data_IF_283005848364
#
_entry.id   IF_283005848364
#
_cell.length_a   1.000
_cell.length_b   1.000
_cell.length_c   1.000
_cell.angle_alpha   90.00
_cell.angle_beta   90.00
_cell.angle_gamma   90.00
#
_symmetry.space_group_name_H-M   'P 1'
#
loop_
_entity.id
_entity.type
_entity.pdbx_description
1 polymer ?
#
# COMPACT_ATOMS: atom_id res chain seq x y z
N UNK A 1 3.30 -39.41 60.72
CA UNK A 1 3.96 -38.22 60.04
C UNK A 1 2.83 -38.10 59.11
N UNK A 2 2.11 -37.26 58.46
CA UNK A 2 1.23 -37.10 57.16
C UNK A 2 2.13 -36.33 56.14
N UNK A 3 2.72 -36.25 55.39
CA UNK A 3 3.65 -36.07 53.92
C UNK A 3 2.01 -35.41 53.30
N UNK A 4 1.93 -34.25 52.74
CA UNK A 4 0.57 -33.95 51.95
C UNK A 4 1.58 -33.65 50.83
N UNK A 5 1.05 -34.36 49.70
CA UNK A 5 1.94 -34.54 47.61
C UNK A 5 1.16 -32.82 47.72
N UNK A 6 1.45 -31.84 47.69
CA UNK A 6 1.05 -30.65 46.89
C UNK A 6 1.08 -30.67 45.13
N UNK A 7 0.11 -30.77 44.15
CA UNK A 7 -0.41 -30.45 43.41
C UNK A 7 0.46 -29.47 42.80
N UNK A 8 1.19 -28.93 42.34
CA UNK A 8 1.36 -27.84 41.49
C UNK A 8 0.71 -28.24 39.93
N UNK A 9 -0.22 -27.42 40.07
CA UNK A 9 -1.14 -27.23 38.56
C UNK A 9 -0.47 -26.23 38.12
N UNK A 10 0.74 -26.54 36.61
CA UNK A 10 1.18 -25.75 36.00
C UNK A 10 0.03 -25.53 35.16
N UNK A 11 -0.86 -24.14 35.40
CA UNK A 11 -1.12 -23.41 34.79
C UNK A 11 -0.45 -22.93 33.14
N UNK A 12 -0.56 -24.07 31.99
CA UNK A 12 -0.33 -23.23 30.79
C UNK A 12 -0.97 -22.20 30.42
N UNK A 13 -0.29 -20.89 30.77
CA UNK A 13 -0.96 -19.45 29.95
C UNK A 13 -0.49 -19.58 28.40
N UNK A 14 -1.53 -20.37 27.84
CA UNK A 14 -1.76 -20.18 26.28
C UNK A 14 -1.69 -18.74 26.02
N UNK A 15 -0.50 -18.04 25.56
CA UNK A 15 -0.54 -16.88 24.59
C UNK A 15 -1.23 -17.19 23.80
N UNK A 16 -1.96 -16.37 23.38
CA UNK A 16 -2.67 -16.12 22.26
C UNK A 16 -1.48 -15.40 21.34
N UNK A 17 -0.85 -16.15 20.83
CA UNK A 17 -0.38 -15.65 19.06
C UNK A 17 -1.49 -15.44 18.54
N UNK A 18 -1.57 -14.13 18.03
CA UNK A 18 -2.38 -13.21 17.51
C UNK A 18 -1.92 -13.42 16.04
N UNK A 19 -2.49 -14.53 15.83
CA UNK A 19 -1.88 -15.31 14.20
C UNK A 19 -3.08 -14.56 13.45
N UNK A 20 -2.55 -13.38 12.67
CA UNK A 20 -3.37 -13.01 11.51
C UNK A 20 -3.89 -13.64 10.54
N UNK A 21 -5.17 -13.63 10.18
CA UNK A 21 -5.93 -14.70 9.88
C UNK A 21 -5.13 -15.02 8.35
N UNK A 22 -5.00 -16.24 8.46
CA UNK A 22 -4.70 -16.33 6.79
C UNK A 22 -5.34 -15.88 5.51
N UNK A 23 -4.78 -15.58 4.19
CA UNK A 23 -5.53 -14.83 3.08
C UNK A 23 -6.07 -16.17 2.24
N UNK A 24 -8.06 -15.59 2.59
CA UNK A 24 -8.64 -16.68 1.72
C UNK A 24 -8.24 -16.31 0.39
N UNK A 25 -7.47 -17.35 -0.11
CA UNK A 25 -7.15 -17.38 -1.76
C UNK A 25 -8.00 -18.09 -2.81
N UNK A 26 -9.04 -17.15 -4.15
CA UNK A 26 -9.56 -18.08 -4.92
C UNK A 26 -9.54 -18.10 -6.16
N UNK A 27 -9.44 -18.86 -6.72
CA UNK A 27 -9.39 -18.41 -8.23
C UNK A 27 -10.67 -18.70 -8.95
N UNK A 28 -11.31 -18.30 -10.10
CA UNK A 28 -12.41 -18.49 -10.43
C UNK A 28 -12.09 -18.60 -12.48
N UNK A 29 -12.49 -19.33 -13.45
CA UNK A 29 -12.92 -19.11 -14.38
C UNK A 29 -14.16 -18.92 -14.80
N UNK A 30 -14.74 -17.76 -15.33
CA UNK A 30 -15.80 -17.17 -15.24
C UNK A 30 -16.62 -17.45 -17.10
N UNK A 31 -16.94 -18.27 -16.97
CA UNK A 31 -17.61 -18.97 -18.53
C UNK A 31 -18.32 -17.82 -19.31
N UNK A 32 -19.08 -17.42 -18.76
CA UNK A 32 -19.77 -16.05 -19.42
C UNK A 32 -19.80 -14.86 -18.60
N UNK A 33 -19.52 -13.32 -19.09
CA UNK A 33 -19.11 -12.57 -18.46
C UNK A 33 -21.04 -12.01 -17.83
N UNK A 34 -20.33 -11.21 -16.67
CA UNK A 34 -21.92 -11.21 -15.45
C UNK A 34 -22.05 -12.21 -14.61
N UNK A 35 -21.30 -13.26 -14.52
CA UNK A 35 -22.30 -14.48 -13.69
C UNK A 35 -20.79 -15.07 -12.82
N UNK A 36 -20.15 -13.83 -12.44
CA UNK A 36 -19.37 -14.30 -11.47
C UNK A 36 -19.93 -15.02 -10.11
N UNK A 37 -20.87 -13.62 -9.52
CA UNK A 37 -21.19 -13.78 -8.50
C UNK A 37 -21.68 -14.98 -8.55
N UNK A 38 -22.25 -16.02 -9.36
CA UNK A 38 -22.98 -16.97 -9.59
C UNK A 38 -22.49 -18.14 -9.61
N UNK A 39 -21.10 -18.19 -9.10
CA UNK A 39 -20.29 -19.13 -8.92
C UNK A 39 -19.92 -19.49 -7.35
N UNK A 40 -20.28 -18.51 -6.66
CA UNK A 40 -19.91 -18.67 -5.28
C UNK A 40 -21.39 -17.93 -4.73
N UNK A 41 -21.44 -18.66 -3.17
CA UNK A 41 -22.17 -18.23 -2.41
C UNK A 41 -21.94 -16.40 -1.84
N UNK A 42 -22.54 -15.76 -1.28
CA UNK A 42 -22.53 -14.26 -1.10
C UNK A 42 -21.71 -14.49 0.04
N UNK A 43 -21.39 -15.35 1.11
CA UNK A 43 -20.68 -15.47 2.26
C UNK A 43 -19.07 -15.82 2.16
N UNK A 44 -19.01 -17.12 0.53
CA UNK A 44 -17.58 -17.17 0.39
C UNK A 44 -17.25 -15.78 -0.18
N UNK A 45 -17.56 -15.38 -1.28
CA UNK A 45 -17.37 -13.57 -1.44
C UNK A 45 -17.07 -12.83 -0.69
N UNK A 46 -17.63 -12.78 0.00
CA UNK A 46 -17.36 -11.71 1.25
C UNK A 46 -15.98 -12.13 2.02
N UNK A 47 -15.98 -13.59 2.15
CA UNK A 47 -14.51 -14.41 3.04
C UNK A 47 -12.97 -13.86 1.84
N UNK A 48 -13.45 -13.76 0.72
CA UNK A 48 -12.29 -14.15 0.13
C UNK A 48 -11.42 -12.35 0.16
N UNK A 49 -10.33 -12.67 0.09
CA UNK A 49 -8.72 -11.71 0.55
C UNK A 49 -8.38 -11.40 -0.89
N UNK A 50 -8.01 -12.74 -1.71
CA UNK A 50 -6.74 -12.79 -3.04
C UNK A 50 -7.93 -13.31 -3.86
N UNK A 51 -8.34 -12.75 -4.73
CA UNK A 51 -8.80 -13.60 -6.11
C UNK A 51 -8.55 -13.54 -7.43
N UNK A 52 -7.80 -14.82 -7.79
CA UNK A 52 -7.79 -14.70 -9.16
C UNK A 52 -9.03 -14.65 -10.36
N UNK A 53 -9.30 -13.68 -11.19
CA UNK A 53 -10.02 -14.08 -12.48
C UNK A 53 -9.61 -14.58 -13.82
N UNK A 54 -9.76 -15.86 -14.24
CA UNK A 54 -9.55 -15.60 -15.79
C UNK A 54 -11.15 -15.66 -16.54
N UNK A 55 -10.94 -16.04 -18.00
CA UNK A 55 -12.49 -16.11 -18.66
C UNK A 55 -12.92 -14.81 -19.44
N UNK A 56 -14.28 -14.48 -19.17
CA UNK A 56 -14.40 -13.39 -19.88
C UNK A 56 -15.46 -12.89 -18.47
N UNK A 57 -15.00 -11.27 -18.30
CA UNK A 57 -15.92 -10.46 -17.22
C UNK A 57 -16.08 -9.47 -18.05
N UNK A 58 -17.27 -8.68 -17.47
CA UNK A 58 -17.80 -7.66 -17.82
C UNK A 58 -17.97 -6.39 -16.84
N UNK A 59 -18.65 -5.10 -17.01
CA UNK A 59 -19.01 -4.56 -16.27
C UNK A 59 -19.85 -4.55 -14.49
N UNK A 60 -20.79 -5.83 -14.87
CA UNK A 60 -21.60 -6.51 -13.90
C UNK A 60 -20.72 -6.73 -12.98
N UNK A 61 -19.80 -7.94 -13.38
CA UNK A 61 -18.64 -8.38 -12.36
C UNK A 61 -18.11 -7.93 -12.05
N UNK A 62 -17.68 -6.45 -12.18
CA UNK A 62 -16.66 -5.25 -11.39
C UNK A 62 -18.15 -4.74 -10.91
N UNK A 63 -19.04 -4.26 -10.94
CA UNK A 63 -20.04 -4.20 -9.90
C UNK A 63 -19.80 -4.65 -8.65
N UNK A 64 -19.73 -6.15 -8.97
CA UNK A 64 -19.69 -6.80 -7.89
C UNK A 64 -19.06 -7.40 -7.22
N UNK A 65 -17.69 -7.39 -7.46
CA UNK A 65 -16.44 -7.27 -7.25
C UNK A 65 -16.21 -5.95 -6.18
N UNK A 66 -16.60 -4.58 -6.22
CA UNK A 66 -16.57 -3.36 -5.83
C UNK A 66 -17.53 -3.45 -4.46
N UNK A 67 -18.99 -4.62 -4.80
CA UNK A 67 -20.20 -4.07 -4.15
C UNK A 67 -20.46 -5.29 -2.70
N UNK A 68 -20.20 -6.45 -3.39
CA UNK A 68 -19.92 -7.73 -2.06
C UNK A 68 -18.62 -7.93 -1.83
N UNK A 69 -17.92 -8.73 -2.17
CA UNK A 69 -16.35 -8.99 -1.63
C UNK A 69 -15.88 -8.31 -0.93
N UNK A 70 -16.64 -8.18 0.29
CA UNK A 70 -15.54 -7.04 1.61
C UNK A 70 -14.69 -6.75 1.67
N UNK A 71 -14.32 -8.57 2.29
CA UNK A 71 -12.51 -8.61 2.36
C UNK A 71 -11.64 -8.60 1.21
N UNK A 72 -12.08 -8.39 0.19
CA UNK A 72 -11.04 -8.10 -1.47
C UNK A 72 -9.73 -7.24 -1.47
N UNK A 73 -8.90 -7.96 -0.85
CA UNK A 73 -7.49 -7.45 -1.01
C UNK A 73 -6.58 -7.05 -2.09
N UNK A 74 -6.33 -8.24 -2.88
CA UNK A 74 -5.69 -8.70 -4.31
C UNK A 74 -6.25 -9.22 -5.25
N UNK A 75 -7.02 -8.72 -6.20
CA UNK A 75 -7.95 -8.63 -7.49
C UNK A 75 -6.48 -9.28 -9.11
N UNK A 76 -6.70 -10.13 -8.99
CA UNK A 76 -5.74 -10.67 -10.37
C UNK A 76 -6.90 -10.58 -11.92
N UNK A 77 -6.72 -9.78 -12.59
CA UNK A 77 -7.05 -10.04 -13.80
C UNK A 77 -6.53 -10.04 -14.67
N UNK A 78 -5.31 -10.58 -14.71
CA UNK A 78 -4.02 -10.22 -16.16
C UNK A 78 -4.79 -11.44 -16.80
N UNK A 79 -5.30 -12.54 -16.39
CA UNK A 79 -5.64 -13.34 -17.62
C UNK A 79 -7.31 -13.58 -18.42
N UNK A 80 -8.07 -12.53 -17.66
CA UNK A 80 -9.17 -12.04 -17.39
C UNK A 80 -9.37 -11.37 -18.84
N UNK A 81 -10.56 -11.47 -19.78
CA UNK A 81 -11.13 -10.79 -21.05
C UNK A 81 -12.39 -9.89 -20.41
N UNK A 82 -12.03 -8.55 -20.13
CA UNK A 82 -13.24 -7.71 -19.97
C UNK A 82 -13.66 -7.65 -21.25
N UNK A 83 -15.18 -8.07 -21.70
CA UNK A 83 -16.23 -7.99 -22.65
C UNK A 83 -16.92 -6.50 -22.23
N UNK A 84 -17.69 -6.72 -23.69
CA UNK A 84 -18.49 -5.19 -23.77
C UNK A 84 -19.82 -5.28 -22.76
N UNK A 85 -20.62 -4.84 -22.29
CA UNK A 85 -21.47 -4.37 -21.69
C UNK A 85 -22.36 -3.06 -22.02
N UNK A 86 -23.18 -3.74 -22.39
CA UNK A 86 -24.39 -2.13 -22.29
C UNK A 86 -25.86 -2.42 -21.30
N UNK A 87 -25.95 -1.58 -20.54
CA UNK A 87 -27.12 -1.59 -19.03
C UNK A 87 -26.82 -0.67 -18.00
N UNK A 88 -27.96 -0.76 -17.34
CA UNK A 88 -27.98 -0.16 -15.70
C UNK A 88 -27.26 -1.16 -14.97
N UNK A 89 -27.00 -2.30 -14.80
CA UNK A 89 -26.21 -3.15 -13.78
C UNK A 89 -24.54 -3.17 -13.63
N UNK A 90 -24.02 -2.64 -14.27
CA UNK A 90 -22.98 -1.78 -14.50
C UNK A 90 -22.38 -1.04 -13.08
N UNK A 91 -21.16 -0.87 -13.25
CA UNK A 91 -20.03 0.12 -12.58
C UNK A 91 -21.04 1.64 -12.19
N UNK A 92 -21.03 2.25 -13.51
CA UNK A 92 -21.70 3.43 -13.29
C UNK A 92 -22.93 3.99 -12.92
N UNK A 93 -23.21 5.13 -11.74
CA UNK A 93 -24.32 5.63 -11.04
C UNK A 93 -25.76 5.63 -11.85
N UNK A 94 -26.22 4.86 -11.81
CA UNK A 94 -28.06 5.27 -11.72
C UNK A 94 -28.53 5.59 -12.91
N UNK A 95 -27.54 5.21 -14.33
CA UNK A 95 -27.67 4.98 -15.54
C UNK A 95 -27.97 3.85 -16.74
N UNK A 96 -27.88 4.12 -17.68
CA UNK A 96 -27.35 3.09 -18.54
C UNK A 96 -26.07 3.50 -19.32
N UNK A 97 -25.16 2.55 -19.45
CA UNK A 97 -23.94 3.14 -19.99
C UNK A 97 -23.68 1.91 -20.86
N UNK A 98 -22.58 2.33 -21.63
CA UNK A 98 -21.85 2.05 -22.38
C UNK A 98 -20.80 1.41 -21.82
N UNK A 99 -20.14 0.10 -22.04
CA UNK A 99 -18.82 -0.41 -20.78
C UNK A 99 -18.21 -1.14 -22.12
N UNK A 100 -17.06 -0.48 -22.88
CA UNK A 100 -15.88 -0.92 -24.12
C UNK A 100 -14.91 -2.05 -23.27
N UNK A 101 -14.96 -2.63 -24.53
CA UNK A 101 -14.31 -4.35 -24.07
C UNK A 101 -12.79 -3.91 -23.97
N UNK A 102 -12.42 -4.64 -23.00
CA UNK A 102 -10.84 -4.08 -22.23
C UNK A 102 -10.57 -2.72 -21.31
N UNK A 103 -11.51 -2.07 -21.20
CA UNK A 103 -11.49 -1.32 -20.25
C UNK A 103 -11.69 -1.72 -19.16
N UNK A 104 -11.22 -0.94 -18.00
CA UNK A 104 -11.73 -0.98 -16.65
C UNK A 104 -12.46 -0.04 -16.39
N UNK A 105 -13.68 -0.43 -16.09
CA UNK A 105 -15.30 0.16 -16.02
C UNK A 105 -14.96 1.48 -15.47
N UNK A 106 -15.69 2.59 -16.08
CA UNK A 106 -15.85 3.71 -15.03
C UNK A 106 -16.12 3.19 -13.93
N UNK A 107 -15.75 4.24 -12.71
CA UNK A 107 -16.54 3.79 -11.29
C UNK A 107 -16.31 2.08 -11.06
N UNK A 108 -15.31 1.30 -11.77
CA UNK A 108 -15.59 0.10 -11.03
C UNK A 108 -15.35 -0.32 -9.51
N UNK A 109 -14.53 0.48 -8.54
CA UNK A 109 -14.38 0.38 -7.35
C UNK A 109 -14.61 1.46 -6.56
N UNK A 110 -15.26 2.92 -6.86
CA UNK A 110 -15.61 4.10 -6.67
C UNK A 110 -17.66 3.79 -6.62
N UNK A 111 -17.79 4.03 -5.63
CA UNK A 111 -19.80 4.56 -5.56
C UNK A 111 -19.30 5.42 -4.94
N UNK A 112 -20.85 6.27 -5.46
CA UNK A 112 -20.89 7.79 -5.22
C UNK A 112 -22.17 7.30 -4.66
N UNK A 113 -22.05 8.03 -3.29
CA UNK A 113 -23.59 8.01 -1.87
C UNK A 113 -23.23 9.24 -1.78
N UNK A 114 -24.81 10.16 -1.72
CA UNK A 114 -25.03 11.40 -1.26
C UNK A 114 -23.84 12.25 -1.91
N UNK A 115 -23.58 12.07 -2.90
CA UNK A 115 -22.62 12.67 -3.67
C UNK A 115 -20.93 12.83 -3.40
N UNK A 116 -20.72 11.92 -2.72
CA UNK A 116 -19.02 11.37 -2.35
C UNK A 116 -18.87 10.09 -3.02
N UNK A 117 -17.82 10.24 -3.16
CA UNK A 117 -17.28 8.98 -3.74
C UNK A 117 -16.50 8.18 -2.40
N UNK A 118 -17.06 6.63 -2.58
CA UNK A 118 -16.84 5.62 -1.73
C UNK A 118 -16.11 4.99 -2.09
N UNK A 119 -14.89 4.56 -2.14
CA UNK A 119 -13.89 3.79 -2.95
C UNK A 119 -13.71 2.46 -1.83
N UNK A 120 -13.55 1.30 -2.50
CA UNK A 120 -13.27 0.03 -1.99
C UNK A 120 -11.78 -0.15 -1.01
N UNK A 121 -11.79 0.38 -0.10
CA UNK A 121 -11.18 0.59 1.25
C UNK A 121 -10.27 -0.91 1.33
N UNK A 122 -10.69 -1.82 1.35
CA UNK A 122 -9.99 -3.48 0.94
C UNK A 122 -8.84 -2.92 0.46
N UNK A 123 -8.84 -3.18 -0.62
CA UNK A 123 -8.53 -3.40 -2.19
C UNK A 123 -7.21 -2.74 -1.65
N UNK A 124 -5.97 -3.40 -1.59
CA UNK A 124 -4.67 -3.00 -1.71
C UNK A 124 -3.83 -3.20 -3.05
N UNK A 125 -4.42 -4.26 -4.03
CA UNK A 125 -3.97 -4.85 -5.28
C UNK A 125 -4.27 -5.01 -6.18
N UNK A 126 -4.09 -4.88 -7.39
CA UNK A 126 -4.79 -4.78 -8.90
C UNK A 126 -3.69 -5.51 -9.80
N UNK A 127 -3.83 -6.65 -10.73
CA UNK A 127 -3.11 -7.09 -11.50
C UNK A 127 -3.94 -6.90 -13.07
N UNK A 128 -3.33 -5.90 -13.62
CA UNK A 128 -4.24 -5.82 -14.85
C UNK A 128 -3.49 -6.72 -16.06
N UNK A 129 -4.38 -7.05 -17.19
CA UNK A 129 -3.89 -7.44 -18.09
C UNK A 129 -3.37 -6.67 -19.29
N UNK A 130 -2.37 -7.40 -20.26
CA UNK A 130 -1.58 -6.70 -21.44
C UNK A 130 -2.74 -5.98 -22.25
N UNK A 131 -3.78 -6.76 -22.33
CA UNK A 131 -4.71 -6.03 -23.50
C UNK A 131 -5.88 -5.15 -23.01
N UNK A 132 -5.77 -4.87 -21.57
CA UNK A 132 -6.15 -3.45 -20.81
C UNK A 132 -5.67 -2.22 -22.22
N UNK A 133 -6.82 -1.36 -22.43
CA UNK A 133 -7.04 -0.36 -23.10
C UNK A 133 -7.21 1.31 -22.30
N UNK A 134 -8.25 0.82 -21.45
CA UNK A 134 -8.40 2.16 -21.02
C UNK A 134 -8.43 1.87 -19.44
N UNK A 135 -8.11 2.98 -18.40
CA UNK A 135 -8.65 2.59 -16.93
C UNK A 135 -9.64 4.04 -17.29
N UNK A 136 -10.79 3.83 -17.07
CA UNK A 136 -11.91 4.36 -16.82
C UNK A 136 -12.14 5.53 -15.88
N UNK A 137 -13.11 6.47 -16.27
CA UNK A 137 -13.05 7.47 -15.19
C UNK A 137 -13.22 7.34 -13.74
N UNK A 138 -13.01 7.23 -12.49
CA UNK A 138 -13.22 7.36 -11.36
C UNK A 138 -13.00 5.86 -10.87
N UNK A 139 -12.21 5.17 -11.61
CA UNK A 139 -12.21 3.38 -11.73
C UNK A 139 -11.81 2.81 -10.32
N UNK A 140 -10.94 3.81 -10.00
CA UNK A 140 -10.20 3.50 -8.35
C UNK A 140 -10.45 4.64 -7.58
N UNK A 141 -11.49 5.69 -7.94
CA UNK A 141 -11.53 6.85 -6.88
C UNK A 141 -11.99 6.77 -5.35
N UNK A 142 -10.85 6.98 -4.67
CA UNK A 142 -11.29 6.87 -3.07
C UNK A 142 -10.96 5.27 -2.34
N UNK A 143 -10.15 4.36 -3.53
CA UNK A 143 -9.49 3.29 -3.29
C UNK A 143 -8.15 3.51 -2.35
N UNK A 144 -8.32 4.59 -1.01
CA UNK A 144 -6.83 4.81 -0.32
C UNK A 144 -6.46 3.81 0.36
N UNK A 145 -6.20 2.88 -0.20
CA UNK A 145 -5.46 1.72 0.11
C UNK A 145 -4.65 1.01 -0.94
N UNK A 146 -5.33 1.53 -2.34
CA UNK A 146 -4.83 0.83 -2.91
C UNK A 146 -3.23 1.09 -3.70
N UNK A 147 -2.11 0.63 -2.79
CA UNK A 147 -0.56 0.81 -2.26
C UNK A 147 -0.28 0.30 -4.24
N UNK A 148 -0.87 -0.91 -4.76
CA UNK A 148 -0.05 -1.67 -6.00
C UNK A 148 -1.37 -1.22 -7.28
N UNK A 149 -0.94 -1.35 -8.45
CA UNK A 149 -1.23 -1.26 -9.62
C UNK A 149 -0.27 -2.07 -10.75
N UNK A 150 -0.53 -3.32 -11.12
CA UNK A 150 0.21 -3.91 -11.72
C UNK A 150 0.08 -4.10 -13.08
N UNK A 151 0.57 -3.77 -14.16
CA UNK A 151 0.08 -3.49 -15.33
C UNK A 151 0.40 -4.54 -16.33
N UNK A 152 0.49 -5.93 -16.55
CA UNK A 152 1.36 -6.90 -17.77
C UNK A 152 1.78 -5.99 -18.99
N UNK A 153 1.06 -5.18 -19.59
CA UNK A 153 1.24 -4.20 -21.03
C UNK A 153 2.03 -3.31 -21.08
N UNK A 154 2.63 -3.50 -21.85
CA UNK A 154 4.12 -3.07 -22.17
C UNK A 154 4.25 -1.31 -22.45
N UNK A 155 2.81 -0.87 -22.87
CA UNK A 155 2.71 0.00 -22.92
C UNK A 155 1.60 0.59 -22.52
N UNK A 156 1.55 1.81 -22.17
CA UNK A 156 0.78 2.65 -21.31
C UNK A 156 -0.87 2.54 -21.57
N UNK A 157 -2.07 2.15 -20.94
CA UNK A 157 -3.17 2.01 -21.37
C UNK A 157 -3.78 3.84 -20.85
N UNK A 158 -4.74 4.19 -21.79
CA UNK A 158 -5.27 5.78 -21.54
C UNK A 158 -5.94 5.85 -19.81
N UNK A 159 -5.38 6.74 -19.64
CA UNK A 159 -5.48 6.71 -17.89
C UNK A 159 -7.11 7.88 -18.18
N UNK A 160 -8.27 7.86 -17.41
CA UNK A 160 -9.04 8.88 -17.34
C UNK A 160 -8.74 9.46 -16.19
N UNK A 161 -9.73 10.87 -16.07
CA UNK A 161 -9.65 11.18 -15.24
C UNK A 161 -10.10 10.31 -13.80
N UNK A 162 -9.14 10.86 -12.43
CA UNK A 162 -9.78 9.99 -11.23
C UNK A 162 -9.42 8.52 -11.30
N UNK A 163 -8.62 7.91 -12.64
CA UNK A 163 -8.83 6.83 -12.96
C UNK A 163 -7.84 5.84 -11.82
N UNK A 164 -6.69 7.03 -11.24
CA UNK A 164 -6.14 6.28 -10.12
C UNK A 164 -5.25 7.41 -9.46
N UNK A 165 -4.68 7.21 -8.39
CA UNK A 165 -3.55 8.17 -7.83
C UNK A 165 -2.21 8.05 -7.32
N UNK A 166 -2.00 8.68 -7.88
CA UNK A 166 -0.54 8.58 -7.74
C UNK A 166 0.29 9.14 -6.85
N UNK A 167 -0.17 9.25 -5.30
CA UNK A 167 -0.20 9.77 -4.49
C UNK A 167 -0.56 8.78 -3.44
N UNK A 168 -0.89 7.81 -3.95
CA UNK A 168 -1.35 6.22 -3.16
C UNK A 168 -1.23 4.95 -3.98
N UNK A 169 -0.86 4.97 -5.02
CA UNK A 169 -0.50 4.06 -6.15
C UNK A 169 0.42 4.03 -6.72
N UNK A 170 1.29 2.50 -6.60
CA UNK A 170 2.65 2.37 -6.90
C UNK A 170 2.80 1.69 -8.54
N UNK A 171 3.07 1.89 -9.75
CA UNK A 171 3.05 1.40 -11.06
C UNK A 171 3.95 0.28 -11.12
N UNK A 172 3.54 -0.85 -11.15
CA UNK A 172 4.24 -1.77 -11.64
C UNK A 172 3.69 -2.32 -13.23
N UNK A 173 5.19 -2.34 -14.12
CA UNK A 173 5.36 -2.78 -15.17
C UNK A 173 6.33 -3.32 -15.63
N UNK A 174 6.08 -3.73 -17.03
CA UNK A 174 7.35 -4.84 -17.49
C UNK A 174 8.61 -4.52 -17.55
N UNK A 175 9.86 -5.28 -17.38
CA UNK A 175 11.09 -4.52 -17.68
C UNK A 175 11.18 -3.68 -19.15
N UNK A 176 11.87 -2.60 -18.70
CA UNK A 176 11.97 -1.53 -19.92
C UNK A 176 10.83 -0.75 -20.35
N UNK A 177 9.62 -0.52 -20.04
CA UNK A 177 8.16 -0.35 -20.22
C UNK A 177 8.43 1.18 -19.18
N UNK A 178 9.06 1.35 -18.55
CA UNK A 178 8.75 2.36 -17.93
C UNK A 178 9.01 4.12 -17.76
N UNK A 179 9.93 4.18 -19.03
CA UNK A 179 10.22 5.13 -20.10
C UNK A 179 8.72 6.03 -20.69
N UNK A 180 8.22 4.62 -21.44
CA UNK A 180 6.70 4.57 -21.96
C UNK A 180 5.77 5.54 -21.34
N UNK A 181 5.69 4.78 -20.00
CA UNK A 181 4.55 5.28 -19.71
C UNK A 181 5.09 6.36 -18.93
N UNK A 182 5.77 6.87 -18.41
CA UNK A 182 6.39 8.40 -17.96
C UNK A 182 6.08 9.32 -18.96
N UNK A 183 6.47 9.18 -20.17
CA UNK A 183 6.17 10.04 -21.35
C UNK A 183 4.28 9.74 -21.79
N UNK A 184 3.23 9.08 -21.19
CA UNK A 184 2.06 8.97 -21.23
C UNK A 184 1.46 10.14 -20.45
N UNK A 185 0.41 10.88 -21.23
CA UNK A 185 -0.28 11.76 -20.95
C UNK A 185 -1.15 11.21 -19.35
N UNK A 186 -1.34 11.70 -18.44
CA UNK A 186 -1.59 11.66 -16.73
C UNK A 186 -0.94 10.28 -16.39
N UNK A 187 -0.34 9.94 -16.36
CA UNK A 187 0.68 8.89 -16.08
C UNK A 187 2.17 9.72 -15.72
N UNK A 188 2.83 11.01 -16.02
CA UNK A 188 3.96 11.50 -15.84
C UNK A 188 4.42 11.00 -14.17
N UNK A 189 3.59 11.10 -13.13
CA UNK A 189 3.43 11.76 -11.75
C UNK A 189 3.74 10.33 -10.69
N UNK A 190 3.14 9.64 -11.64
CA UNK A 190 3.09 7.97 -11.12
C UNK A 190 4.52 7.74 -10.28
N UNK A 191 4.77 6.78 -9.32
CA UNK A 191 6.52 5.85 -9.26
C UNK A 191 6.01 4.48 -9.88
N UNK A 192 7.29 4.30 -11.04
CA UNK A 192 7.10 3.61 -11.33
C UNK A 192 8.47 2.17 -11.61
N UNK A 193 7.84 1.23 -11.37
CA UNK A 193 9.15 -0.11 -10.58
C UNK A 193 9.18 -1.37 -11.75
N UNK A 194 9.93 -0.73 -12.06
CA UNK A 194 9.82 -2.33 -13.54
C UNK A 194 9.58 -3.74 -12.32
N UNK A 195 9.13 -4.83 -13.02
CA UNK A 195 9.11 -5.96 -12.84
C UNK A 195 8.08 -6.49 -11.98
N UNK A 196 8.20 -7.31 -11.02
CA UNK A 196 7.17 -8.18 -10.00
C UNK A 196 7.27 -7.07 -8.57
N UNK A 197 6.20 -6.58 -7.92
CA UNK A 197 6.08 -6.07 -6.33
C UNK A 197 6.37 -6.95 -5.61
N UNK A 198 7.50 -6.49 -4.74
CA UNK A 198 8.14 -7.25 -3.13
C UNK A 198 7.52 -6.31 -2.24
N UNK A 199 6.37 -7.31 -1.67
CA UNK A 199 6.01 -6.76 -0.31
C UNK A 199 6.17 -8.21 0.95
N UNK A 200 7.13 -7.57 2.17
CA UNK A 200 7.63 -8.59 2.98
C UNK A 200 7.09 -7.91 4.28
N UNK A 201 6.77 -8.62 5.48
CA UNK A 201 6.69 -8.41 6.67
C UNK A 201 7.71 -9.47 7.20
N UNK A 202 8.62 -8.87 7.95
CA UNK A 202 9.99 -9.13 9.01
C UNK A 202 9.64 -9.06 9.98
N UNK A 203 9.93 -10.36 11.12
CA UNK A 203 10.15 -10.38 12.58
C UNK A 203 11.77 -10.29 12.34
N UNK A 204 11.76 -9.42 13.01
CA UNK A 204 13.52 -9.40 14.07
C UNK A 204 13.81 -9.64 15.03
N UNK A 205 13.98 -10.53 15.67
CA UNK A 205 14.50 -11.05 16.97
C UNK A 205 15.39 -10.27 17.83
N UNK A 206 15.48 -10.09 18.98
CA UNK A 206 16.28 -9.50 19.56
C UNK A 206 17.64 -9.44 19.76
N UNK A 207 17.73 -10.79 18.82
CA UNK A 207 19.90 -11.05 18.65
C UNK A 207 19.51 -10.94 17.24
N UNK A 208 18.50 -10.95 16.53
CA UNK A 208 18.30 -10.97 14.85
C UNK A 208 18.91 -9.22 14.42
N UNK A 209 19.25 -9.83 12.77
CA UNK A 209 19.66 -8.23 11.80
C UNK A 209 18.31 -8.12 11.05
N UNK A 210 17.97 -7.39 10.20
CA UNK A 210 17.25 -6.79 9.19
C UNK A 210 17.65 -7.87 8.28
N UNK A 211 18.81 -7.93 7.72
CA UNK A 211 19.67 -8.43 6.56
C UNK A 211 19.78 -10.02 6.58
N UNK A 212 20.05 -10.66 8.01
CA UNK A 212 19.33 -12.07 7.92
C UNK A 212 18.00 -12.79 7.99
N UNK A 213 16.94 -11.90 8.60
CA UNK A 213 15.57 -12.57 8.40
C UNK A 213 15.10 -11.32 6.63
N UNK A 214 15.88 -10.87 5.97
CA UNK A 214 15.58 -10.90 4.42
C UNK A 214 16.51 -11.84 3.69
N UNK A 215 17.51 -12.19 4.15
CA UNK A 215 18.08 -13.61 3.68
C UNK A 215 17.33 -14.55 3.92
N UNK A 216 16.85 -15.08 4.93
CA UNK A 216 16.23 -16.10 5.43
C UNK A 216 14.73 -16.25 4.54
N UNK A 217 14.09 -14.92 4.27
CA UNK A 217 12.94 -14.89 3.65
C UNK A 217 13.09 -15.38 1.39
N UNK A 218 14.78 -15.10 1.20
CA UNK A 218 14.80 -15.50 -0.02
C UNK A 218 14.82 -13.89 -0.86
N UNK A 219 15.08 -13.09 -0.23
CA UNK A 219 14.84 -12.28 -0.80
C UNK A 219 16.34 -10.92 -0.82
N UNK A 220 16.30 -10.25 -2.22
CA UNK A 220 17.37 -9.25 -1.63
C UNK A 220 16.79 -7.67 -1.49
N UNK A 221 17.30 -7.33 -1.02
CA UNK A 221 17.06 -5.71 -0.25
C UNK A 221 16.32 -4.59 -1.35
N UNK A 222 17.35 -4.67 -2.56
CA UNK A 222 16.97 -3.62 -3.45
C UNK A 222 15.80 -4.36 -3.92
N UNK A 223 15.23 -5.19 -3.72
CA UNK A 223 14.43 -5.41 -4.58
C UNK A 223 12.83 -5.38 -3.92
N UNK A 224 12.85 -5.19 -2.77
CA UNK A 224 11.94 -4.72 -1.24
C UNK A 224 11.53 -3.74 -2.18
N UNK A 225 9.67 -3.32 -2.28
CA UNK A 225 9.48 -2.33 -2.35
C UNK A 225 8.45 -2.30 -1.17
N UNK A 226 7.52 -3.00 -0.52
CA UNK A 226 7.11 -2.42 0.86
C UNK A 226 7.59 -3.58 1.59
N UNK A 227 7.92 -2.55 2.37
CA UNK A 227 8.94 -3.31 3.90
C UNK A 227 7.43 -3.05 5.16
N UNK A 228 7.59 -4.21 5.80
CA UNK A 228 6.79 -4.60 7.01
C UNK A 228 8.01 -4.96 8.06
N UNK A 229 8.41 -4.28 9.27
CA UNK A 229 9.23 -4.62 10.47
C UNK A 229 8.51 -5.00 11.01
N UNK A 230 8.77 -5.66 12.44
CA UNK A 230 8.69 -6.06 13.88
C UNK A 230 9.44 -6.29 14.60
N UNK A 231 9.38 -5.84 15.94
CA UNK A 231 10.40 -6.44 16.72
C UNK A 231 11.78 -5.68 16.68
N UNK A 232 13.28 -5.81 16.64
CA UNK A 232 14.26 -4.96 16.79
C UNK A 232 14.47 -4.22 15.63
N UNK A 233 14.73 -2.91 15.81
CA UNK A 233 15.13 -2.52 14.45
C UNK A 233 16.41 -0.94 15.45
N UNK A 234 17.70 -1.30 14.90
CA UNK A 234 19.02 -0.59 15.25
C UNK A 234 19.63 -0.24 13.94
N UNK A 235 20.58 0.81 14.37
CA UNK A 235 21.55 1.60 13.20
C UNK A 235 22.19 0.52 12.13
N UNK A 236 22.60 -0.63 11.99
CA UNK A 236 22.94 -0.98 11.25
C UNK A 236 21.94 -1.97 10.22
N UNK A 237 20.39 -1.88 10.81
CA UNK A 237 19.22 -2.22 10.09
C UNK A 237 18.85 -0.97 8.83
N UNK A 238 19.06 0.17 9.84
CA UNK A 238 18.80 1.31 8.90
C UNK A 238 19.96 1.94 8.23
N UNK A 239 20.88 1.76 8.64
CA UNK A 239 22.03 1.85 7.34
C UNK A 239 21.85 0.71 6.27
N UNK A 240 21.23 -0.62 6.29
CA UNK A 240 20.83 -1.48 5.23
C UNK A 240 20.02 -0.79 4.27
N UNK A 241 18.48 -0.05 5.29
CA UNK A 241 17.63 0.38 4.69
C UNK A 241 17.80 1.79 3.36
N UNK A 242 18.91 2.24 4.10
CA UNK A 242 19.70 3.60 3.83
C UNK A 242 20.20 3.30 2.00
N UNK A 243 21.09 2.23 2.23
CA UNK A 243 22.21 2.10 1.45
C UNK A 243 21.87 0.67 0.54
N UNK A 244 20.67 -0.06 0.68
CA UNK A 244 20.45 -0.91 -0.59
C UNK A 244 19.50 -1.35 -0.19
N UNK A 245 18.12 -0.62 -0.31
CA UNK A 245 16.59 -0.20 -1.02
C UNK A 245 16.19 0.74 -1.47
N UNK A 246 16.57 1.17 -2.36
CA UNK A 246 16.45 2.54 -3.21
C UNK A 246 15.09 2.21 -3.46
N UNK A 247 14.09 0.97 -4.05
CA UNK A 247 13.44 1.15 -4.38
C UNK A 247 11.88 0.87 -3.60
N UNK A 248 11.68 1.31 -2.13
CA UNK A 248 10.91 1.17 -1.60
C UNK A 248 9.75 2.41 -1.72
N UNK A 249 8.74 1.90 -1.17
CA UNK A 249 7.49 2.57 -2.20
C UNK A 249 6.62 2.60 -0.50
N UNK A 250 6.58 1.96 0.51
CA UNK A 250 5.84 2.01 1.70
C UNK A 250 6.69 1.16 2.61
N UNK A 251 7.17 2.01 3.96
CA UNK A 251 7.77 1.05 5.24
C UNK A 251 7.08 1.27 6.43
N UNK A 252 6.29 0.21 7.11
CA UNK A 252 5.85 0.21 8.07
C UNK A 252 6.91 -0.20 9.18
N UNK A 253 7.43 0.64 10.25
CA UNK A 253 8.05 -0.03 11.20
C UNK A 253 7.84 0.45 12.31
N UNK A 254 6.08 0.90 12.59
CA UNK A 254 5.60 1.21 13.67
C UNK A 254 5.73 -0.08 14.94
N UNK A 255 5.46 -1.37 14.59
CA UNK A 255 5.61 -2.35 15.63
C UNK A 255 7.45 -2.47 15.69
N UNK A 256 8.55 -1.61 16.05
CA UNK A 256 9.73 -1.67 16.13
C UNK A 256 10.23 -0.76 17.38
N UNK A 257 11.31 -1.55 17.87
CA UNK A 257 11.71 -0.79 18.93
C UNK A 257 12.10 0.44 18.99
N UNK A 258 12.79 1.21 17.98
CA UNK A 258 13.22 1.94 17.53
C UNK A 258 13.32 3.21 18.44
N UNK A 259 14.41 4.12 19.08
CA UNK A 259 14.13 5.03 19.72
C UNK A 259 14.55 6.35 18.57
N UNK A 260 15.52 5.95 17.51
CA UNK A 260 16.12 7.00 17.14
C UNK A 260 16.08 6.90 15.28
N UNK A 261 15.59 7.47 14.36
CA UNK A 261 16.24 7.46 12.85
C UNK A 261 17.21 7.88 12.77
N UNK A 262 18.15 7.21 12.22
CA UNK A 262 19.71 8.21 11.81
C UNK A 262 19.64 9.04 10.83
N UNK A 263 20.58 9.81 10.48
CA UNK A 263 20.63 10.40 9.48
C UNK A 263 20.68 10.05 8.42
N UNK A 264 20.26 11.05 7.27
CA UNK A 264 19.77 10.12 5.67
C UNK A 264 19.06 8.80 5.32
N UNK A 265 19.01 8.21 6.30
CA UNK A 265 17.79 6.84 6.42
C UNK A 265 16.81 6.87 5.27
N UNK A 266 15.95 7.98 4.80
CA UNK A 266 15.46 7.42 3.80
C UNK A 266 15.55 8.60 3.19
N UNK A 267 16.83 8.96 2.97
CA UNK A 267 17.05 10.19 1.92
C UNK A 267 16.68 9.89 0.63
N UNK A 268 16.85 10.86 -0.49
CA UNK A 268 16.60 10.41 -1.94
C UNK A 268 15.71 8.89 -2.20
N UNK A 269 15.10 8.78 -1.21
CA UNK A 269 13.76 7.61 -1.20
C UNK A 269 12.64 7.78 -2.95
N UNK A 270 13.16 7.98 -3.52
CA UNK A 270 12.02 8.58 -4.96
C UNK A 270 11.31 8.03 -5.22
N UNK A 271 10.87 6.66 -4.64
CA UNK A 271 9.43 5.98 -4.87
C UNK A 271 8.31 6.11 -2.94
N UNK A 272 9.43 6.78 -2.54
CA UNK A 272 8.31 6.24 -0.82
C UNK A 272 7.46 7.55 -0.60
N UNK A 273 6.53 6.46 -0.89
CA UNK A 273 5.06 7.04 -0.84
C UNK A 273 4.05 7.61 0.25
N UNK A 274 4.57 6.43 1.20
CA UNK A 274 4.25 6.28 2.98
C UNK A 274 5.21 6.23 3.78
N UNK A 275 4.91 6.36 5.11
CA UNK A 275 5.49 5.81 6.01
C UNK A 275 5.28 5.41 6.80
N UNK A 276 5.23 4.60 8.35
CA UNK A 276 4.82 4.78 9.65
C UNK A 276 5.96 4.43 10.60
N UNK A 277 5.95 4.85 11.50
CA UNK A 277 6.70 5.58 12.16
C UNK A 277 7.08 4.34 13.53
N UNK A 278 8.17 4.48 14.29
CA UNK A 278 7.87 3.16 15.64
C UNK A 278 7.64 4.08 16.68
N UNK A 279 6.32 3.26 17.42
CA UNK A 279 5.39 3.77 18.43
C UNK A 279 6.29 4.73 19.29
N UNK A 280 7.69 4.04 19.95
CA UNK A 280 8.27 4.39 20.90
C UNK A 280 9.50 5.54 20.13
N UNK A 281 9.31 6.16 19.20
CA UNK A 281 10.60 7.21 18.58
C UNK A 281 10.48 8.31 19.22
N UNK A 282 11.71 9.08 19.23
CA UNK A 282 12.32 9.94 20.33
C UNK A 282 12.70 10.93 19.23
N UNK A 283 13.59 10.47 18.59
CA UNK A 283 14.89 11.02 17.50
C UNK A 283 14.34 11.29 15.95
N UNK A 284 14.39 12.46 15.25
CA UNK A 284 14.46 11.87 13.85
C UNK A 284 15.94 12.94 13.13
N UNK A 285 16.61 11.78 13.23
CA UNK A 285 18.06 12.38 12.84
C UNK A 285 18.02 13.60 11.55
N UNK A 286 19.54 14.15 11.21
CA UNK A 286 19.56 15.16 10.39
C UNK A 286 18.92 14.40 9.11
N UNK A 287 17.94 14.81 7.66
CA UNK A 287 17.53 14.64 6.55
C UNK A 287 16.92 13.44 6.54
N UNK A 288 16.05 13.02 7.34
CA UNK A 288 16.21 11.29 7.26
C UNK A 288 15.30 11.30 5.79
N UNK A 289 14.26 12.33 5.65
CA UNK A 289 13.49 11.95 4.80
C UNK A 289 13.60 13.36 3.68
N UNK A 290 15.21 13.78 3.49
CA UNK A 290 15.40 14.50 2.56
C UNK A 290 14.93 14.06 1.05
N UNK A 291 14.64 14.64 0.37
CA UNK A 291 14.45 14.59 -0.92
C UNK A 291 13.03 13.50 -1.32
N UNK A 292 12.27 13.02 -0.03
CA UNK A 292 11.45 11.88 -0.55
C UNK A 292 9.92 13.11 -1.10
N UNK A 293 10.60 13.31 -2.07
CA UNK A 293 9.29 14.41 -2.82
C UNK A 293 7.96 13.70 -3.28
N UNK A 294 7.99 12.30 -3.20
CA UNK A 294 6.54 11.95 -3.18
C UNK A 294 5.90 11.00 -2.01
N UNK A 295 6.48 11.83 -0.50
CA UNK A 295 6.13 11.30 0.48
C UNK A 295 4.63 12.03 0.71
N UNK A 296 3.35 11.36 0.50
CA UNK A 296 2.07 12.61 -0.05
C UNK A 296 1.27 12.44 1.86
N UNK A 297 0.22 13.47 2.00
CA UNK A 297 -0.29 13.02 2.65
C UNK A 297 0.10 13.79 3.85
N UNK A 298 -0.32 13.18 5.12
CA UNK A 298 0.62 13.68 6.59
C UNK A 298 1.44 12.37 7.70
N UNK A 299 2.23 12.98 7.71
CA UNK A 299 2.88 12.09 8.66
C UNK A 299 2.69 12.25 10.15
N UNK A 300 2.56 11.17 10.98
CA UNK A 300 2.29 11.01 12.42
C UNK A 300 3.36 10.55 12.75
N UNK A 301 3.62 12.05 13.78
CA UNK A 301 5.12 11.86 14.87
C UNK A 301 4.54 10.62 16.08
N UNK A 302 4.77 9.99 16.51
CA UNK A 302 4.68 9.60 18.00
C UNK A 302 4.64 10.47 19.27
N UNK A 303 3.82 10.35 20.25
CA UNK A 303 3.86 11.45 21.41
C UNK A 303 5.02 11.80 22.04
N UNK A 304 6.27 10.49 21.52
CA UNK A 304 7.55 10.12 22.39
C UNK A 304 8.57 11.34 21.66
N UNK A 305 8.18 11.73 20.63
CA UNK A 305 9.23 12.30 19.96
C UNK A 305 9.68 13.47 20.51
N UNK A 306 11.35 13.98 21.20
CA UNK A 306 11.20 14.91 21.15
C UNK A 306 12.34 16.14 20.91
N UNK A 307 13.08 15.05 19.84
CA UNK A 307 13.93 16.37 18.67
C UNK A 307 13.82 15.86 17.30
N UNK A 308 13.49 16.77 16.65
CA UNK A 308 13.72 16.94 14.74
C UNK A 308 14.54 17.33 14.37
N UNK A 309 15.85 17.03 14.22
CA UNK A 309 17.28 17.39 13.58
C UNK A 309 16.68 17.77 12.27
N UNK A 310 18.07 19.32 11.83
CA UNK A 310 18.36 19.83 10.77
C UNK A 310 17.65 19.02 9.46
N UNK A 311 16.85 19.98 8.97
CA UNK A 311 16.57 19.61 7.73
C UNK A 311 15.27 18.09 6.97
N UNK A 312 14.60 17.76 8.36
CA UNK A 312 15.08 16.41 8.17
C UNK A 312 13.38 16.12 7.28
N UNK A 313 12.82 17.07 6.65
CA UNK A 313 12.15 17.10 5.75
C UNK A 313 12.14 18.00 4.45
N UNK A 314 13.16 18.16 4.51
CA UNK A 314 13.64 19.38 3.60
C UNK A 314 13.47 18.10 1.70
N UNK A 315 12.62 19.19 0.86
CA UNK A 315 12.18 18.28 -0.48
C UNK A 315 10.81 17.13 -0.48
N UNK A 316 10.70 17.24 0.65
CA UNK A 316 9.36 16.62 0.50
C UNK A 316 7.93 17.11 0.14
N UNK A 317 7.79 17.92 -1.16
CA UNK A 317 7.48 18.78 -1.79
C UNK A 317 5.64 18.58 -2.20
N UNK A 318 5.33 17.19 -1.98
CA UNK A 318 3.72 16.64 -1.80
C UNK A 318 3.61 16.34 -0.53
N UNK A 319 4.49 16.40 0.63
CA UNK A 319 3.54 16.51 2.48
C UNK A 319 3.46 17.65 2.50
N UNK A 320 2.17 17.36 3.17
CA UNK A 320 0.81 18.33 3.57
C UNK A 320 1.12 18.34 4.58
N UNK A 321 1.18 17.52 5.76
CA UNK A 321 1.91 18.33 7.48
C UNK A 321 2.54 17.24 7.91
N UNK A 322 3.13 17.53 8.98
CA UNK A 322 3.70 16.34 10.11
C UNK A 322 2.66 17.03 11.51
N UNK A 323 2.40 16.03 11.91
CA UNK A 323 1.67 15.96 12.91
C UNK A 323 2.05 15.44 14.24
N UNK A 324 2.34 16.37 14.96
CA UNK A 324 2.79 15.58 16.58
C UNK A 324 1.49 15.66 17.43
N UNK A 325 1.68 14.12 17.35
CA UNK A 325 0.04 13.45 18.54
C UNK A 325 0.46 13.63 19.75
N UNK A 326 1.86 14.20 19.78
CA UNK A 326 1.97 14.64 21.79
C UNK A 326 2.97 16.14 22.16
N UNK A 327 3.47 16.16 22.72
CA UNK A 327 3.70 17.71 23.18
C UNK A 327 5.38 17.52 23.91
N UNK A 328 5.73 16.44 23.74
CA UNK A 328 7.48 16.64 24.57
C UNK A 328 8.27 16.95 23.62
N UNK A 329 8.14 17.53 22.66
CA UNK A 329 8.91 18.17 21.19
C UNK A 329 9.43 19.28 22.10
N UNK A 330 11.13 19.13 22.12
CA UNK A 330 11.65 19.99 23.40
C UNK A 330 13.33 20.91 21.88
N UNK A 331 13.06 20.16 20.85
CA UNK A 331 14.50 20.06 19.70
C UNK A 331 14.29 20.53 18.43
N UNK A 332 13.99 21.69 17.82
CA UNK A 332 13.39 21.67 16.56
C UNK A 332 14.51 22.16 16.00
N UNK A 333 15.23 21.55 14.96
CA UNK A 333 16.46 22.00 14.13
C UNK A 333 16.31 22.91 13.15
N UNK A 334 17.43 23.70 12.28
CA UNK A 334 16.79 24.85 11.82
C UNK A 334 16.02 24.05 9.86
N UNK A 335 15.20 24.38 9.22
CA UNK A 335 15.42 24.46 8.39
C UNK A 335 14.58 22.69 7.23
N UNK A 336 13.95 22.55 8.86
CA UNK A 336 13.10 21.38 8.71
C UNK A 336 12.25 21.26 7.46
N UNK A 337 11.94 21.71 6.82
CA UNK A 337 10.88 21.56 5.58
C UNK A 337 11.69 22.43 4.24
N UNK A 338 12.88 22.41 4.57
CA UNK A 338 13.57 23.19 3.32
C UNK A 338 13.59 25.15 3.41
N UNK A 339 14.29 25.61 2.38
CA UNK A 339 14.34 27.09 2.20
C UNK A 339 13.10 27.24 1.92
N UNK A 340 12.08 28.27 1.98
CA UNK A 340 11.08 29.00 1.37
C UNK A 340 10.01 28.25 1.30
N UNK A 341 10.20 26.73 2.03
CA UNK A 341 8.58 25.92 2.23
C UNK A 341 8.25 26.57 3.35
N UNK A 342 6.85 26.81 3.95
CA UNK A 342 6.04 26.62 4.69
C UNK A 342 6.15 25.74 6.02
N UNK A 343 6.28 26.43 7.12
CA UNK A 343 5.84 25.18 7.96
C UNK A 343 4.72 24.66 8.16
N UNK A 344 5.26 22.93 8.12
CA UNK A 344 4.21 21.87 7.65
C UNK A 344 3.66 21.19 9.14
N UNK A 345 4.23 21.71 10.14
CA UNK A 345 4.56 20.96 11.26
C UNK A 345 3.09 21.44 11.87
N UNK A 346 2.23 20.53 12.54
CA UNK A 346 1.19 20.80 13.69
C UNK A 346 0.97 20.07 14.82
N UNK A 347 0.40 20.47 15.61
CA UNK A 347 0.07 19.88 16.82
C UNK A 347 -1.13 19.58 17.34
N UNK A 348 -1.06 18.18 17.14
CA UNK A 348 -2.29 17.43 17.38
C UNK A 348 -3.31 18.06 19.01
N UNK A 349 -4.31 18.88 18.78
CA UNK A 349 -4.72 19.46 19.89
C UNK A 349 -5.78 18.56 20.49
#
# INVERSE_FOLDING_TARGET
>A
MKIKHLFIGILLATTALNVAAQPVSKQYFVPKAGTLISLMTEDEANSITHLTLTGKINAEDFKHLRDEFQNLEVLDISNAEIKMYTGKGGTYPDKIYVYMPNFIPAYAFCRVENGQAKGKLSLRKVILSEKTKNIEDAAFKGCDNLAICQIKKKTPPNLLPEGLADSITAIFVPLGSSDEYRLKNNWKSFAFIEGEPQEVTLQVGAMGTLESEIQRAGLQPRDINFLTVEGKLDNNDFKLIRDYMPNLVAVDISKTNAVSIPDFTFSQKKYLLRIKLPHGLKVIGQRVFSNCGRLCGTVELPPSVTAIEFGAFMGCDNLRYVVATGDQITTLGDSLFGEGGGNKLIYKK
#
